data_IF_361840633882
#
_entry.id   IF_361840633882
#
_cell.length_a   1.000
_cell.length_b   1.000
_cell.length_c   1.000
_cell.angle_alpha   90.00
_cell.angle_beta   90.00
_cell.angle_gamma   90.00
#
_symmetry.space_group_name_H-M   'P 1'
#
loop_
_entity.id
_entity.type
_entity.pdbx_description
1 polymer ?
#
# COMPACT_ATOMS: atom_id res chain seq x y z
N UNK A 1 9.57 -37.32 -30.65
CA UNK A 1 8.17 -36.23 -30.44
C UNK A 1 8.48 -34.97 -29.23
N UNK A 2 8.26 -33.32 -30.34
CA UNK A 2 9.02 -32.75 -29.33
C UNK A 2 7.44 -31.69 -28.68
N UNK A 3 7.69 -32.58 -27.44
CA UNK A 3 6.32 -31.73 -26.30
C UNK A 3 6.67 -30.38 -25.88
N UNK A 4 7.31 -29.95 -26.59
CA UNK A 4 7.26 -28.80 -25.86
C UNK A 4 6.80 -27.36 -26.23
N UNK A 5 5.22 -27.74 -26.01
CA UNK A 5 4.42 -26.79 -26.62
C UNK A 5 4.35 -25.41 -26.99
N UNK A 6 4.28 -24.61 -27.75
CA UNK A 6 4.63 -23.16 -28.22
C UNK A 6 4.63 -22.81 -26.90
N UNK A 7 5.33 -21.58 -26.46
CA UNK A 7 4.67 -20.38 -25.33
C UNK A 7 4.18 -19.44 -26.21
N UNK A 8 2.74 -19.81 -25.25
CA UNK A 8 1.45 -19.14 -25.36
C UNK A 8 1.59 -17.70 -26.06
N UNK A 9 1.87 -17.09 -26.82
CA UNK A 9 2.15 -15.42 -27.13
C UNK A 9 0.57 -15.32 -26.83
N UNK A 10 0.57 -14.89 -25.37
CA UNK A 10 -0.35 -13.82 -24.64
C UNK A 10 -0.30 -13.94 -23.44
N UNK A 11 0.48 -15.14 -22.14
CA UNK A 11 0.15 -15.06 -21.13
C UNK A 11 1.02 -14.00 -20.52
N UNK A 12 0.36 -12.91 -19.53
CA UNK A 12 1.52 -12.35 -18.37
C UNK A 12 2.34 -13.04 -17.82
N UNK A 13 3.59 -12.92 -18.20
CA UNK A 13 4.72 -13.92 -17.66
C UNK A 13 4.87 -13.42 -16.19
N UNK A 14 4.81 -12.17 -15.82
CA UNK A 14 4.47 -11.05 -14.61
C UNK A 14 4.12 -9.96 -14.72
N UNK A 15 3.28 -9.39 -13.19
CA UNK A 15 2.40 -7.91 -13.32
C UNK A 15 3.55 -6.84 -12.70
N UNK A 16 4.81 -7.08 -12.09
CA UNK A 16 6.24 -6.45 -11.99
C UNK A 16 5.80 -4.59 -11.90
N UNK A 17 5.18 -4.08 -11.03
CA UNK A 17 4.89 -3.05 -10.86
C UNK A 17 6.09 -1.91 -10.62
N UNK A 18 6.07 -0.67 -11.81
CA UNK A 18 7.02 0.19 -11.45
C UNK A 18 6.51 1.14 -10.47
N UNK A 19 6.87 1.88 -10.18
CA UNK A 19 7.05 3.13 -9.17
C UNK A 19 5.80 4.28 -9.27
N UNK A 20 5.60 4.45 -10.87
CA UNK A 20 4.56 5.56 -11.58
C UNK A 20 3.23 4.64 -11.41
N UNK A 21 3.49 3.43 -11.30
CA UNK A 21 2.03 2.53 -11.79
C UNK A 21 1.32 2.47 -10.06
N UNK A 22 2.50 2.28 -9.31
CA UNK A 22 1.91 2.22 -8.17
C UNK A 22 1.39 3.70 -7.59
N UNK A 23 2.20 4.71 -8.26
CA UNK A 23 1.68 6.34 -7.61
C UNK A 23 0.08 5.96 -8.27
N UNK A 24 -0.13 5.40 -9.45
CA UNK A 24 -1.52 5.81 -10.10
C UNK A 24 -2.61 4.99 -9.23
N UNK A 25 -2.11 3.58 -8.60
CA UNK A 25 -2.89 3.05 -7.68
C UNK A 25 -3.27 3.98 -6.56
N UNK A 26 -2.15 4.74 -6.07
CA UNK A 26 -2.55 5.63 -5.15
C UNK A 26 -3.53 6.59 -5.17
N UNK A 27 -2.98 7.35 -6.35
CA UNK A 27 -4.07 8.49 -7.23
C UNK A 27 -5.12 8.03 -7.32
N UNK A 28 -5.44 6.81 -7.62
CA UNK A 28 -6.74 6.54 -7.94
C UNK A 28 -7.95 6.03 -6.79
N UNK A 29 -6.93 5.22 -5.42
CA UNK A 29 -7.78 4.64 -4.54
C UNK A 29 -7.86 6.34 -3.53
N UNK A 30 -7.01 7.37 -3.16
CA UNK A 30 -7.37 8.38 -2.58
C UNK A 30 -8.13 9.06 -2.98
N UNK A 31 -8.24 9.33 -4.54
CA UNK A 31 -8.91 10.44 -5.56
C UNK A 31 -8.21 11.81 -5.33
N UNK A 32 -6.89 11.66 -5.51
CA UNK A 32 -5.55 12.92 -5.65
C UNK A 32 -4.61 12.84 -5.80
N UNK A 33 -4.30 13.81 -6.44
CA UNK A 33 -2.80 13.82 -6.93
C UNK A 33 -1.50 14.82 -7.24
N UNK A 34 -1.94 15.69 -5.50
CA UNK A 34 -1.87 16.69 -5.34
C UNK A 34 0.01 16.25 -4.65
N UNK A 35 0.78 16.01 -5.17
CA UNK A 35 2.25 15.85 -4.60
C UNK A 35 3.16 16.84 -4.76
N UNK A 36 4.22 16.36 -3.62
CA UNK A 36 5.04 17.40 -2.64
C UNK A 36 6.50 16.52 -2.86
N UNK A 37 7.53 16.95 -3.29
CA UNK A 37 8.61 16.01 -3.22
C UNK A 37 9.35 16.58 -2.09
N UNK A 38 10.08 15.86 -1.34
CA UNK A 38 11.10 15.80 -0.25
C UNK A 38 12.05 15.27 -0.68
N UNK A 39 13.42 15.56 -0.02
CA UNK A 39 14.68 14.65 -0.41
C UNK A 39 15.20 15.15 0.72
N UNK A 40 16.25 14.29 1.11
CA UNK A 40 17.31 14.60 2.45
C UNK A 40 18.60 14.41 1.47
N UNK A 41 19.98 15.02 2.43
CA UNK A 41 20.86 15.03 2.09
C UNK A 41 21.67 14.40 1.16
N UNK A 42 21.05 13.29 1.25
CA UNK A 42 21.76 11.90 0.21
C UNK A 42 20.77 11.78 -0.84
N UNK A 43 19.82 12.64 -1.06
CA UNK A 43 19.06 12.93 -2.43
C UNK A 43 18.16 11.79 -2.24
N UNK A 44 18.03 10.90 -1.13
CA UNK A 44 16.40 9.95 -1.21
C UNK A 44 15.24 10.75 -1.58
N UNK A 45 14.22 10.21 -2.45
CA UNK A 45 13.29 11.48 -2.73
C UNK A 45 11.98 10.63 -2.27
N UNK A 46 10.88 11.66 -1.00
CA UNK A 46 9.86 10.97 -0.83
C UNK A 46 8.96 11.82 -1.65
N UNK A 47 7.84 11.40 -1.91
CA UNK A 47 7.03 12.66 -2.47
C UNK A 47 5.58 12.10 -1.52
N UNK A 48 4.48 13.54 -1.14
CA UNK A 48 3.77 13.50 0.19
C UNK A 48 2.91 14.63 -0.34
N UNK A 49 2.06 13.72 0.03
CA UNK A 49 0.25 14.59 -0.59
C UNK A 49 -0.02 14.95 0.78
N UNK A 50 -0.81 15.97 1.34
CA UNK A 50 -1.59 16.28 2.38
C UNK A 50 -3.09 16.20 2.03
N UNK A 51 -3.88 14.73 2.35
CA UNK A 51 -5.61 15.82 2.26
C UNK A 51 -5.84 15.92 3.35
N UNK A 52 -7.14 16.62 3.52
CA UNK A 52 -8.11 17.36 4.50
C UNK A 52 -8.87 16.03 4.60
N UNK A 53 -9.22 15.60 5.59
CA UNK A 53 -10.33 14.20 5.95
C UNK A 53 -11.44 15.03 6.39
N UNK A 54 -11.60 15.85 7.27
CA UNK A 54 -12.75 17.18 7.76
C UNK A 54 -11.88 18.17 8.49
N UNK A 55 -12.95 19.16 8.84
CA UNK A 55 -12.32 20.14 9.16
C UNK A 55 -10.92 19.73 10.15
N UNK A 56 -9.64 20.48 9.94
CA UNK A 56 -8.59 20.42 10.51
C UNK A 56 -8.09 19.07 11.22
N UNK A 57 -8.40 17.94 10.18
CA UNK A 57 -8.00 16.27 10.08
C UNK A 57 -7.49 15.99 9.10
N UNK A 58 -6.00 15.90 9.39
CA UNK A 58 -5.28 15.51 7.68
C UNK A 58 -4.83 14.11 7.69
N UNK A 59 -4.38 13.94 6.21
CA UNK A 59 -3.39 12.84 6.37
C UNK A 59 -2.87 13.37 5.21
N UNK A 60 -1.57 12.61 5.77
CA UNK A 60 -0.20 12.86 5.01
C UNK A 60 -0.22 10.89 4.46
N UNK A 61 -0.27 11.11 2.76
CA UNK A 61 -0.41 10.19 1.94
C UNK A 61 1.57 10.41 1.70
N UNK A 62 1.98 8.86 1.63
CA UNK A 62 3.36 9.00 1.14
C UNK A 62 3.68 7.80 0.22
N UNK A 63 4.41 8.25 -1.27
CA UNK A 63 4.99 7.16 -1.69
C UNK A 63 6.62 7.66 -1.97
N UNK A 64 7.42 6.29 -1.58
CA UNK A 64 8.24 6.81 -1.40
C UNK A 64 9.29 5.68 -2.48
N UNK A 65 9.89 5.34 -3.48
CA UNK A 65 10.65 4.48 -4.53
C UNK A 65 11.33 3.35 -4.06
N UNK A 66 12.13 3.90 -2.78
CA UNK A 66 12.96 2.91 -1.85
C UNK A 66 13.34 3.92 -0.34
N UNK A 67 13.35 3.06 0.90
CA UNK A 67 13.82 3.43 1.87
C UNK A 67 15.16 2.55 2.00
N UNK A 68 15.72 1.87 1.69
CA UNK A 68 17.01 0.92 1.45
C UNK A 68 18.31 1.54 2.36
N UNK A 69 18.46 2.46 1.93
CA UNK A 69 19.55 3.76 2.14
C UNK A 69 19.47 4.33 3.38
N UNK A 70 18.39 4.46 3.76
CA UNK A 70 17.70 5.52 5.15
C UNK A 70 17.28 4.68 6.01
N UNK A 71 19.22 4.77 7.02
CA UNK A 71 19.21 4.43 8.69
C UNK A 71 18.06 4.93 9.50
N UNK A 72 17.68 6.03 9.55
CA UNK A 72 16.39 5.89 10.50
C UNK A 72 15.14 6.52 9.47
N UNK A 73 14.17 5.29 8.78
CA UNK A 73 13.48 5.41 8.15
C UNK A 73 12.22 6.10 8.41
N UNK A 74 11.79 6.14 9.98
CA UNK A 74 10.51 6.64 10.91
C UNK A 74 11.11 8.14 10.83
N UNK A 75 12.17 8.51 10.91
CA UNK A 75 12.59 10.21 11.82
C UNK A 75 12.74 10.55 9.56
N UNK A 76 13.22 10.10 8.39
CA UNK A 76 13.06 10.39 7.64
C UNK A 76 11.69 10.87 6.73
N UNK A 77 10.86 9.58 7.18
CA UNK A 77 9.04 10.51 6.82
C UNK A 77 8.49 11.19 8.00
N UNK A 78 8.88 11.14 9.07
CA UNK A 78 8.75 12.48 10.02
C UNK A 78 9.40 13.90 9.65
N UNK A 79 10.79 13.94 8.93
CA UNK A 79 11.09 15.47 9.04
C UNK A 79 10.37 16.01 7.44
N UNK A 80 9.90 14.60 6.46
CA UNK A 80 9.28 14.98 4.88
C UNK A 80 8.20 15.48 5.75
N UNK A 81 7.16 14.80 5.97
CA UNK A 81 5.67 15.19 6.53
C UNK A 81 5.82 16.51 7.21
N UNK A 82 6.56 17.06 8.15
CA UNK A 82 6.87 18.19 9.06
C UNK A 82 7.31 19.39 7.91
N UNK A 83 8.02 19.10 6.82
CA UNK A 83 8.18 19.94 5.84
C UNK A 83 7.20 20.74 4.80
N UNK A 84 6.46 19.18 4.84
CA UNK A 84 5.08 19.46 3.65
C UNK A 84 3.57 20.51 4.63
N UNK A 85 4.31 20.13 5.81
CA UNK A 85 3.06 20.63 7.08
C UNK A 85 3.23 22.16 7.11
N UNK A 86 4.52 22.59 7.23
CA UNK A 86 5.45 23.76 7.51
C UNK A 86 5.01 24.95 5.77
N UNK A 87 5.39 23.85 4.32
CA UNK A 87 4.91 24.13 3.64
C UNK A 87 3.61 24.76 2.84
N UNK A 88 2.64 24.15 3.76
CA UNK A 88 1.35 24.36 3.18
C UNK A 88 0.39 25.29 4.38
N UNK A 89 1.67 25.21 5.71
CA UNK A 89 1.02 26.53 6.59
C UNK A 89 0.28 25.67 7.16
N UNK A 90 -0.18 24.41 7.71
CA UNK A 90 -1.37 23.94 8.13
C UNK A 90 -1.43 23.24 9.47
N UNK A 91 -2.46 23.88 10.24
CA UNK A 91 -2.92 24.04 11.91
C UNK A 91 -2.34 22.56 12.53
N UNK A 92 -1.49 21.44 12.17
CA UNK A 92 -1.46 20.17 12.73
C UNK A 92 -0.31 20.12 12.72
N UNK A 93 0.18 19.12 13.82
CA UNK A 93 1.87 18.33 14.17
C UNK A 93 2.08 17.05 13.81
N UNK A 94 2.96 16.82 13.76
CA UNK A 94 3.45 15.13 13.18
C UNK A 94 2.82 14.26 14.03
N UNK A 95 2.92 14.82 15.22
CA UNK A 95 2.24 13.69 16.22
C UNK A 95 0.17 13.89 15.73
N UNK A 96 -0.01 14.68 15.79
CA UNK A 96 -1.62 14.85 15.23
C UNK A 96 -2.13 14.30 13.80
N UNK A 97 -1.32 14.44 13.02
CA UNK A 97 -1.81 13.99 11.80
C UNK A 97 -1.57 12.38 11.43
N UNK A 98 -2.73 11.96 10.41
CA UNK A 98 -2.56 10.19 9.83
C UNK A 98 -1.25 10.36 9.05
N UNK A 99 -0.54 9.50 8.83
CA UNK A 99 0.66 9.35 7.87
C UNK A 99 0.26 7.60 7.58
N UNK A 100 0.07 7.69 5.98
CA UNK A 100 -0.05 6.52 5.49
C UNK A 100 0.65 6.25 3.64
N UNK A 101 0.80 5.39 3.14
CA UNK A 101 1.30 5.21 1.85
C UNK A 101 1.90 3.95 1.61
N UNK A 102 2.63 4.11 0.65
CA UNK A 102 3.54 3.02 0.10
C UNK A 102 5.07 3.21 0.19
N UNK A 103 5.89 2.15 0.65
CA UNK A 103 7.46 2.69 0.63
C UNK A 103 8.00 1.37 -0.33
N UNK A 104 8.95 1.74 -1.41
CA UNK A 104 9.23 0.90 -1.88
C UNK A 104 10.70 0.09 -1.25
N UNK A 105 11.20 -1.28 -1.26
CA UNK A 105 11.90 -1.68 -0.98
C UNK A 105 13.51 -1.90 -2.40
N UNK A 106 14.32 -0.42 -2.79
CA UNK A 106 15.16 -0.46 -3.63
C UNK A 106 15.96 -1.58 -2.68
N UNK A 107 15.83 -3.25 -3.10
CA UNK A 107 17.13 -3.98 -2.87
C UNK A 107 18.05 -3.91 -3.41
N UNK A 108 19.63 -3.75 -2.79
CA UNK A 108 20.89 -3.78 -2.46
C UNK A 108 20.96 -3.58 -4.17
N UNK A 109 20.10 -4.38 -5.52
CA UNK A 109 20.35 -4.11 -6.88
C UNK A 109 19.99 -2.96 -7.14
N UNK A 110 18.88 -1.76 -7.06
CA UNK A 110 18.42 -0.71 -7.14
C UNK A 110 19.47 0.08 -7.52
N UNK A 111 20.26 0.50 -6.53
CA UNK A 111 21.24 1.15 -6.78
C UNK A 111 22.66 0.69 -7.88
N UNK A 112 22.55 -0.12 -7.84
CA UNK A 112 23.41 -0.78 -9.50
C UNK A 112 22.71 -0.76 -10.79
N UNK A 113 21.43 -0.83 -10.78
CA UNK A 113 20.95 -0.62 -12.11
C UNK A 113 20.82 1.10 -12.09
N UNK A 114 20.80 2.16 -11.05
CA UNK A 114 20.51 3.29 -11.48
C UNK A 114 22.06 3.72 -12.25
N UNK A 115 23.06 3.32 -11.87
CA UNK A 115 24.48 3.35 -12.29
C UNK A 115 24.86 2.95 -13.46
N UNK A 116 24.43 2.09 -14.20
CA UNK A 116 24.36 1.64 -15.40
C UNK A 116 23.21 1.93 -15.96
N UNK A 117 22.86 3.15 -15.75
CA UNK A 117 21.51 3.49 -17.02
C UNK A 117 20.40 2.44 -17.10
N UNK A 118 19.95 1.51 -16.40
CA UNK A 118 19.38 0.45 -16.62
C UNK A 118 17.91 0.97 -15.91
N UNK A 119 16.55 0.64 -15.88
CA UNK A 119 15.48 0.42 -15.49
C UNK A 119 15.30 -0.30 -13.75
N UNK A 120 15.47 -0.03 -13.06
CA UNK A 120 15.51 -0.42 -11.68
C UNK A 120 14.69 -1.44 -12.00
N UNK A 121 14.27 -2.62 -10.97
CA UNK A 121 14.10 -3.87 -11.01
C UNK A 121 12.41 -3.61 -10.45
N UNK A 122 11.39 -3.95 -10.62
CA UNK A 122 10.28 -4.05 -10.05
C UNK A 122 10.33 -4.17 -8.68
N UNK A 123 9.45 -3.40 -7.97
CA UNK A 123 8.95 -2.35 -6.91
C UNK A 123 9.03 -3.29 -5.97
N UNK A 124 9.09 -4.33 -4.92
CA UNK A 124 8.54 -4.57 -3.53
C UNK A 124 8.17 -3.19 -2.78
N UNK A 125 6.70 -3.79 -2.30
CA UNK A 125 6.22 -2.13 -1.80
C UNK A 125 5.94 -2.48 -0.18
N UNK A 126 5.64 -1.78 0.58
CA UNK A 126 5.54 -1.83 2.30
C UNK A 126 4.31 -1.10 2.29
N UNK A 127 3.58 -1.45 3.44
CA UNK A 127 2.73 -0.34 3.76
C UNK A 127 2.94 0.67 4.78
N UNK A 128 3.34 1.83 4.94
CA UNK A 128 3.87 2.68 5.55
C UNK A 128 2.25 3.33 6.16
N UNK A 129 1.97 2.92 7.71
CA UNK A 129 1.00 3.70 8.23
C UNK A 129 1.00 4.20 9.94
N UNK A 130 0.36 4.80 10.15
CA UNK A 130 0.05 5.93 11.68
C UNK A 130 -1.18 6.18 11.52
N UNK A 131 -1.99 6.51 12.50
CA UNK A 131 -2.84 7.55 13.20
C UNK A 131 -2.80 8.18 13.97
N UNK A 132 -3.12 9.54 14.43
CA UNK A 132 -2.91 10.28 15.52
C UNK A 132 -3.19 9.75 16.23
N UNK A 133 -1.65 10.58 17.19
CA UNK A 133 -1.58 10.20 18.70
C UNK A 133 -0.90 8.85 18.46
N UNK A 134 -0.07 8.36 17.45
CA UNK A 134 1.23 7.71 17.43
C UNK A 134 2.55 8.50 17.11
N UNK A 135 3.48 7.46 17.99
CA UNK A 135 4.85 8.59 17.92
C UNK A 135 5.45 8.00 16.42
N UNK A 136 5.25 6.89 16.10
CA UNK A 136 5.88 6.41 15.19
C UNK A 136 4.91 5.91 13.77
N UNK A 137 5.90 5.77 12.60
CA UNK A 137 5.17 4.98 11.68
C UNK A 137 6.01 3.53 11.10
N UNK A 138 4.55 2.92 11.04
CA UNK A 138 4.76 1.33 11.17
C UNK A 138 4.92 1.46 9.81
N UNK A 139 5.87 0.21 9.56
CA UNK A 139 6.12 0.42 8.15
C UNK A 139 6.09 -1.41 8.34
N UNK A 140 4.66 -2.15 7.74
CA UNK A 140 4.36 -3.56 7.35
C UNK A 140 4.82 -4.24 6.08
N UNK A 141 5.53 -5.55 5.54
CA UNK A 141 5.46 -5.84 4.41
C UNK A 141 3.82 -6.74 4.60
N UNK A 142 3.24 -6.74 3.45
CA UNK A 142 1.75 -7.47 2.94
C UNK A 142 1.88 -8.86 3.30
N UNK A 143 3.18 -9.25 3.02
CA UNK A 143 3.29 -10.99 2.65
C UNK A 143 3.17 -11.78 4.27
N UNK A 144 3.59 -10.63 5.72
CA UNK A 144 3.33 -11.57 6.28
C UNK A 144 1.80 -11.96 6.96
N UNK A 145 0.90 -11.37 6.67
CA UNK A 145 -0.54 -11.32 6.92
C UNK A 145 -1.54 -11.70 5.75
N UNK A 146 -1.35 -11.14 4.32
CA UNK A 146 -2.34 -11.63 3.48
C UNK A 146 -1.91 -12.90 2.73
N UNK A 147 -0.47 -13.69 2.67
CA UNK A 147 -0.33 -14.37 2.29
C UNK A 147 0.01 -15.21 3.18
N UNK A 148 -0.04 -16.51 3.26
CA UNK A 148 0.09 -17.94 4.35
C UNK A 148 1.17 -18.44 4.11
N UNK A 149 2.92 -18.66 5.28
CA UNK A 149 4.05 -18.63 5.00
C UNK A 149 3.70 -20.62 4.61
N UNK A 150 2.72 -21.26 5.02
CA UNK A 150 2.89 -22.66 4.81
C UNK A 150 1.35 -22.76 3.74
N UNK A 151 1.07 -21.91 3.31
CA UNK A 151 0.71 -22.28 1.78
C UNK A 151 1.85 -22.17 0.93
N UNK A 152 2.26 -22.96 0.17
CA UNK A 152 3.30 -23.28 -1.07
C UNK A 152 3.24 -21.90 -1.65
N UNK A 153 3.04 -20.77 -1.55
CA UNK A 153 3.12 -19.62 -2.50
C UNK A 153 4.15 -18.63 -2.39
N UNK A 154 4.86 -18.87 -1.53
CA UNK A 154 6.40 -18.38 -1.70
C UNK A 154 7.56 -18.77 -2.85
N UNK A 155 6.71 -19.91 -3.64
CA UNK A 155 7.80 -19.67 -4.66
C UNK A 155 7.25 -20.81 -5.96
N UNK A 156 7.01 -19.94 -7.16
CA UNK A 156 7.50 -20.09 -8.27
C UNK A 156 7.77 -18.97 -9.22
N UNK A 157 7.22 -17.48 -8.98
CA UNK A 157 7.36 -16.20 -9.23
C UNK A 157 7.48 -14.75 -8.37
N UNK A 158 8.74 -14.38 -8.52
CA UNK A 158 9.13 -13.01 -7.83
C UNK A 158 7.70 -11.96 -7.76
N UNK A 159 7.62 -12.03 -6.37
CA UNK A 159 6.87 -10.62 -5.65
C UNK A 159 6.10 -9.49 -6.46
N UNK A 160 5.02 -10.43 -6.86
CA UNK A 160 3.98 -10.07 -8.71
C UNK A 160 2.99 -9.31 -8.31
N UNK A 161 2.43 -9.51 -6.69
CA UNK A 161 1.23 -8.68 -6.04
C UNK A 161 1.73 -7.73 -5.03
N UNK A 162 2.70 -7.82 -4.30
CA UNK A 162 2.96 -7.36 -3.14
C UNK A 162 2.54 -5.75 -3.62
N UNK A 163 2.99 -4.94 -4.25
CA UNK A 163 2.17 -3.95 -4.41
C UNK A 163 0.91 -3.46 -4.64
N UNK A 164 -0.03 -4.33 -5.19
CA UNK A 164 -1.72 -4.34 -4.88
C UNK A 164 -2.14 -5.07 -3.47
N UNK A 165 -1.06 -5.78 -2.14
CA UNK A 165 -1.16 -6.06 -0.88
C UNK A 165 -0.87 -5.44 -0.18
N UNK A 166 -0.16 -4.75 -0.27
CA UNK A 166 0.51 -2.78 0.10
C UNK A 166 -0.54 -1.86 -0.11
N UNK A 167 -1.36 -1.59 -1.18
CA UNK A 167 -2.14 -0.91 -0.85
C UNK A 167 -3.43 -1.33 -0.39
N UNK A 168 -3.76 -2.65 -0.32
CA UNK A 168 -5.48 -3.08 0.24
C UNK A 168 -5.08 -2.56 1.35
N UNK A 169 -3.75 -3.06 2.56
CA UNK A 169 -3.73 -2.64 3.67
C UNK A 169 -3.70 -1.26 4.03
N UNK A 170 -2.97 -0.05 2.99
CA UNK A 170 -3.38 1.03 3.25
C UNK A 170 -4.58 1.83 3.05
N UNK A 171 -5.34 1.29 1.91
CA UNK A 171 -6.30 1.59 1.25
C UNK A 171 -7.51 1.48 2.28
N UNK A 172 -7.57 0.36 2.82
CA UNK A 172 -8.91 -0.28 4.36
C UNK A 172 -8.33 0.63 5.55
N UNK A 173 -6.81 0.97 6.38
CA UNK A 173 -6.69 2.14 6.83
C UNK A 173 -7.19 3.22 6.51
N UNK A 174 -6.89 3.77 5.84
CA UNK A 174 -7.35 5.38 5.04
C UNK A 174 -8.69 5.53 5.04
N UNK A 175 -9.76 4.25 4.50
CA UNK A 175 -10.70 4.93 4.57
C UNK A 175 -11.27 4.39 6.21
N UNK A 176 -10.69 3.92 7.07
CA UNK A 176 -11.11 3.69 8.33
C UNK A 176 -10.88 5.60 8.91
N UNK A 177 -10.11 5.75 8.49
CA UNK A 177 -9.67 6.71 8.85
C UNK A 177 -10.39 8.08 8.45
N UNK A 178 -11.36 8.02 7.42
CA UNK A 178 -12.07 8.75 6.48
C UNK A 178 -13.86 8.90 7.51
N UNK A 179 -13.98 7.54 8.52
CA UNK A 179 -14.76 6.86 8.96
C UNK A 179 -15.04 7.89 10.31
N UNK A 180 -13.58 8.23 10.56
CA UNK A 180 -13.76 8.28 12.17
C UNK A 180 -14.00 7.38 12.97
N UNK A 181 -13.18 6.20 12.71
CA UNK A 181 -13.93 4.94 13.59
C UNK A 181 -12.32 4.40 13.64
N UNK A 182 -11.78 4.59 14.36
CA UNK A 182 -10.75 4.55 14.81
C UNK A 182 -10.63 3.79 16.33
N UNK A 183 -10.71 2.89 16.64
CA UNK A 183 -11.11 2.15 17.47
C UNK A 183 -9.74 1.03 18.02
N UNK A 184 -9.08 0.93 17.06
CA UNK A 184 -7.80 0.29 17.23
C UNK A 184 -6.52 1.32 16.64
N UNK A 185 -4.95 0.54 17.35
CA UNK A 185 -4.01 1.35 16.72
C UNK A 185 -3.46 0.57 15.69
N UNK A 186 -2.60 1.26 14.77
CA UNK A 186 -1.97 0.51 13.48
C UNK A 186 -2.14 -1.04 13.05
N UNK A 187 -0.98 -1.77 14.64
CA UNK A 187 -1.04 -3.06 14.45
C UNK A 187 -1.70 -3.96 14.18
N UNK A 188 -2.88 -3.62 15.52
CA UNK A 188 -4.55 -3.85 15.18
C UNK A 188 -5.32 -3.79 14.26
N UNK A 189 -5.36 -3.03 13.80
CA UNK A 189 -5.75 -2.49 12.32
C UNK A 189 -4.98 -3.51 11.19
N UNK A 190 -3.78 -3.72 11.02
CA UNK A 190 -3.39 -4.98 10.26
C UNK A 190 -3.49 -5.63 10.43
N UNK A 191 -4.01 -6.55 11.73
CA UNK A 191 -4.49 -7.81 12.10
C UNK A 191 -5.34 -8.27 11.72
N UNK A 192 -6.58 -7.19 11.72
CA UNK A 192 -8.38 -7.14 11.60
C UNK A 192 -8.18 -7.45 9.55
N UNK A 193 -7.59 -6.51 9.05
CA UNK A 193 -7.48 -6.21 7.80
C UNK A 193 -7.31 -8.40 7.46
N UNK A 194 -6.17 -8.53 7.41
CA UNK A 194 -5.33 -9.75 7.68
C UNK A 194 -6.26 -10.94 7.65
N UNK A 195 -7.37 -10.99 8.61
CA UNK A 195 -8.21 -11.85 9.05
C UNK A 195 -9.50 -11.67 7.82
N UNK A 196 -9.97 -10.99 7.03
CA UNK A 196 -10.58 -11.16 5.73
C UNK A 196 -10.48 -12.13 5.27
N UNK A 197 -11.08 -13.04 4.84
CA UNK A 197 -10.96 -13.92 3.90
C UNK A 197 -11.38 -14.05 2.19
N UNK A 198 -12.20 -12.95 2.09
CA UNK A 198 -12.67 -12.45 1.20
C UNK A 198 -11.85 -11.72 0.58
N UNK A 199 -10.99 -10.90 1.00
CA UNK A 199 -9.55 -10.02 0.62
C UNK A 199 -8.60 -11.21 0.43
N UNK A 200 -8.53 -12.07 0.96
CA UNK A 200 -6.94 -13.19 0.44
C UNK A 200 -7.61 -13.57 -0.53
N UNK A 201 -9.02 -13.45 -1.09
CA UNK A 201 -9.45 -15.15 -1.92
C UNK A 201 -8.93 -14.20 -3.43
N UNK A 202 -9.93 -12.32 -2.99
CA UNK A 202 -9.17 -11.08 -4.23
C UNK A 202 -7.62 -11.39 -4.50
N UNK A 203 -6.74 -11.31 -3.43
CA UNK A 203 -5.62 -11.43 -3.59
C UNK A 203 -5.10 -12.81 -4.70
N UNK A 204 -5.18 -13.79 -3.97
CA UNK A 204 -5.21 -14.87 -4.24
C UNK A 204 -5.63 -15.38 -6.43
N UNK A 205 -7.01 -14.65 -6.36
CA UNK A 205 -7.22 -14.10 -7.73
C UNK A 205 -6.93 -13.32 -8.73
N UNK A 206 -6.67 -12.12 -8.08
CA UNK A 206 -5.46 -11.28 -9.02
C UNK A 206 -3.96 -11.83 -9.15
N UNK A 207 -3.24 -12.68 -8.37
CA UNK A 207 -2.49 -13.71 -8.74
C UNK A 207 -2.53 -14.56 -9.52
N UNK A 208 -3.65 -15.59 -9.76
CA UNK A 208 -4.04 -16.13 -10.80
C UNK A 208 -4.30 -15.61 -12.07
N UNK A 209 -5.06 -13.93 -12.10
CA UNK A 209 -5.12 -13.72 -12.87
C UNK A 209 -3.32 -13.06 -13.85
N UNK A 210 -2.55 -13.03 -13.34
CA UNK A 210 -1.04 -12.63 -13.87
C UNK A 210 -1.02 -14.08 -14.28
N UNK A 211 -1.18 -15.08 -13.92
CA UNK A 211 0.02 -15.85 -14.55
C UNK A 211 -0.68 -16.68 -15.49
N UNK A 212 -2.13 -16.46 -16.38
CA UNK A 212 -2.49 -17.00 -17.01
C UNK A 212 -3.81 -16.08 -17.86
N UNK A 213 -3.54 -14.99 -17.97
CA UNK A 213 -4.33 -13.80 -18.06
C UNK A 213 -3.72 -12.88 -19.71
N UNK A 214 -4.74 -12.82 -21.11
CA UNK A 214 -4.21 -11.94 -22.42
C UNK A 214 -4.30 -10.59 -21.38
N UNK A 215 -5.10 -10.05 -20.71
CA UNK A 215 -5.21 -8.63 -20.51
C UNK A 215 -3.63 -8.28 -20.11
N UNK A 216 -3.97 -6.90 -20.48
CA UNK A 216 -3.23 -5.92 -20.38
C UNK A 216 -2.39 -5.45 -18.74
N UNK A 217 -1.43 -5.06 -18.30
CA UNK A 217 -1.06 -4.69 -16.99
C UNK A 217 -2.02 -3.45 -16.11
N UNK A 218 -2.20 -2.69 -17.63
CA UNK A 218 -3.18 -1.47 -17.28
C UNK A 218 -4.48 -1.80 -16.97
N UNK A 219 -5.16 -2.30 -17.70
CA UNK A 219 -6.44 -3.10 -17.68
C UNK A 219 -6.84 -4.12 -15.90
N UNK A 220 -5.68 -4.46 -15.95
CA UNK A 220 -5.71 -5.47 -14.36
C UNK A 220 -5.46 -4.22 -13.25
N UNK A 221 -4.71 -3.29 -13.73
CA UNK A 221 -4.43 -2.51 -12.41
C UNK A 221 -5.84 -1.93 -12.28
N UNK A 222 -6.53 -1.16 -13.43
CA UNK A 222 -7.77 -0.71 -13.46
C UNK A 222 -8.85 -1.18 -12.63
N UNK A 223 -8.73 -2.83 -12.89
CA UNK A 223 -9.69 -3.69 -12.86
C UNK A 223 -9.76 -4.27 -11.05
N UNK A 224 -8.29 -4.13 -10.77
CA UNK A 224 -8.21 -3.88 -9.23
C UNK A 224 -8.67 -2.81 -8.64
N UNK A 225 -8.50 -1.64 -8.87
CA UNK A 225 -8.99 -0.01 -8.45
C UNK A 225 -10.43 -0.05 -8.46
N UNK A 226 -10.77 -0.85 -9.43
CA UNK A 226 -12.35 -0.61 -9.47
C UNK A 226 -13.23 -1.82 -8.25
N UNK A 227 -12.46 -3.47 -8.11
CA UNK A 227 -12.82 -4.02 -6.99
C UNK A 227 -12.76 -3.11 -5.82
N UNK A 228 -11.52 -3.37 -5.44
CA UNK A 228 -11.06 -2.02 -3.99
C UNK A 228 -11.93 -1.12 -3.86
N UNK A 229 -12.00 -0.30 -4.60
CA UNK A 229 -13.53 0.44 -4.37
C UNK A 229 -14.84 0.21 -3.82
N UNK A 230 -15.08 -0.76 -4.61
CA UNK A 230 -16.50 -1.30 -4.30
C UNK A 230 -16.39 -2.54 -3.06
N UNK A 231 -15.01 -3.23 -2.86
CA UNK A 231 -14.52 -3.75 -1.75
C UNK A 231 -15.11 -3.61 -0.60
N UNK A 232 -16.09 -4.33 0.22
CA UNK A 232 -16.40 -4.16 1.86
C UNK A 232 -15.53 -4.11 3.01
N UNK A 233 -15.38 -2.69 3.59
CA UNK A 233 -14.56 -2.91 4.37
C UNK A 233 -14.49 -3.58 5.39
N UNK A 234 -13.38 -4.26 5.51
CA UNK A 234 -12.99 -5.32 6.45
C UNK A 234 -13.29 -4.90 8.05
N UNK A 235 -12.80 -3.74 8.27
CA UNK A 235 -13.05 -3.31 9.58
C UNK A 235 -14.27 -2.97 9.84
N UNK A 236 -15.07 -2.91 9.54
CA UNK A 236 -16.37 -2.19 9.48
C UNK A 236 -17.28 -3.27 10.32
N UNK A 237 -17.52 -4.71 9.93
CA UNK A 237 -18.17 -5.66 10.42
C UNK A 237 -18.28 -6.00 12.23
N UNK A 238 -17.27 -5.60 12.74
CA UNK A 238 -17.52 -5.56 13.81
C UNK A 238 -18.54 -4.93 15.08
N UNK A 239 -18.98 -3.86 14.50
CA UNK A 239 -19.90 -2.64 15.05
C UNK A 239 -21.32 -3.11 14.65
N UNK A 240 -21.87 -3.39 13.45
CA UNK A 240 -23.28 -3.98 12.92
C UNK A 240 -23.09 -4.85 13.96
N UNK A 241 -22.83 -5.96 14.07
CA UNK A 241 -23.13 -7.22 14.72
C UNK A 241 -23.18 -6.85 16.33
N UNK A 242 -22.52 -6.09 16.58
CA UNK A 242 -22.57 -6.01 18.07
C UNK A 242 -23.79 -5.16 18.71
N UNK A 243 -23.99 -4.12 17.71
CA UNK A 243 -25.29 -3.51 18.09
C UNK A 243 -26.51 -3.99 18.04
N UNK A 244 -26.34 -4.94 17.02
CA UNK A 244 -27.88 -6.20 16.87
C UNK A 244 -27.77 -7.07 17.72
N UNK A 245 -26.33 -7.17 18.17
CA UNK A 245 -26.34 -8.54 19.71
C UNK A 245 -26.78 -8.45 20.87
N UNK A 246 -26.55 -6.52 21.02
CA UNK A 246 -27.04 -6.09 22.02
C UNK A 246 -28.63 -5.64 22.50
N UNK A 247 -28.87 -5.47 21.10
CA UNK A 247 -30.59 -5.15 21.11
C UNK A 247 -31.35 -6.18 21.15
N UNK A 248 -30.83 -7.81 20.90
CA UNK A 248 -31.64 -8.70 21.05
C UNK A 248 -31.51 -9.73 22.42
N UNK A 249 -30.75 -8.85 23.65
CA UNK A 249 -30.91 -9.20 24.78
C UNK A 249 -31.85 -8.38 26.27
N UNK A 250 -32.45 -7.79 25.42
CA UNK A 250 -33.22 -6.53 26.38
C UNK A 250 -34.64 -7.23 26.04
#
# INVERSE_FOLDING_TARGET
MNFFSQKQKGVLESLRLYNNEVRYILEELIGSSDWISYQDSDNNPVDIQIIELKKDHYCAVIHCEGLCAVDDKQLFIRNAVEFVIKQKKLPVSFENIAVGGLVGDEGRLGCLYRLIGQTPLPVHAYTAFKLPGENYVHIEDPRTGLFDRNEKLQSRTDDQICCFAASVLFYFCYKNLQKDNITKNTPKLFAEIYKNSELRALMQALENQVGYSVTTKKQVINSFIVQLLNFENPLIQDEEKRSTELQCTH
#
